data_IF_740078012718
#
_entry.id   IF_740078012718
#
_cell.length_a   1.000
_cell.length_b   1.000
_cell.length_c   1.000
_cell.angle_alpha   90.00
_cell.angle_beta   90.00
_cell.angle_gamma   90.00
#
_symmetry.space_group_name_H-M   'P 1'
#
loop_
_entity.id
_entity.type
_entity.pdbx_description
1 polymer ?
#
# COMPACT_ATOMS: atom_id res chain seq x y z
N UNK A 1 -10.30 2.40 7.67
CA UNK A 1 -9.71 1.88 8.24
C UNK A 1 -8.12 1.47 7.39
N UNK A 2 -7.38 1.88 7.12
CA UNK A 2 -6.06 1.57 6.33
C UNK A 2 -5.07 1.00 7.21
N UNK A 3 -4.26 -0.41 6.74
CA UNK A 3 -3.64 -1.45 6.97
C UNK A 3 -2.50 -0.61 6.32
N UNK A 4 -1.08 -0.57 7.43
CA UNK A 4 0.21 0.03 7.44
C UNK A 4 1.34 -0.98 7.30
N UNK A 5 1.94 -1.69 6.97
CA UNK A 5 3.40 -2.59 7.30
C UNK A 5 4.48 -2.16 6.90
N UNK A 6 5.69 -2.72 6.97
CA UNK A 6 7.03 -2.77 6.23
C UNK A 6 7.27 -3.38 5.71
N UNK A 7 8.77 -3.58 6.25
CA UNK A 7 10.09 -4.44 6.51
C UNK A 7 9.69 -5.84 5.95
N UNK A 8 9.44 -6.61 4.42
CA UNK A 8 9.19 -8.34 4.43
C UNK A 8 10.31 -8.85 4.17
N UNK A 9 11.38 -8.28 3.55
CA UNK A 9 12.74 -8.54 2.82
C UNK A 9 12.65 -9.91 2.15
N UNK A 10 11.37 -9.65 1.64
CA UNK A 10 10.96 -11.57 0.97
C UNK A 10 10.24 -12.23 1.29
N UNK A 11 9.79 -12.42 2.69
CA UNK A 11 9.13 -13.26 3.62
C UNK A 11 7.87 -13.12 2.88
N UNK A 12 7.18 -13.85 2.30
CA UNK A 12 5.65 -13.67 1.33
C UNK A 12 4.82 -14.21 2.42
N UNK A 13 4.89 -15.48 3.62
CA UNK A 13 3.94 -15.65 4.43
C UNK A 13 3.88 -14.87 5.62
N UNK A 14 5.12 -14.17 6.26
CA UNK A 14 4.54 -12.84 7.11
C UNK A 14 4.30 -11.54 6.23
N UNK A 15 4.27 -11.37 4.84
CA UNK A 15 3.58 -10.17 4.24
C UNK A 15 1.94 -10.79 4.55
N UNK A 16 1.83 -11.88 3.42
CA UNK A 16 0.38 -12.15 3.73
C UNK A 16 -0.36 -12.06 4.63
N UNK A 17 0.10 -12.88 6.06
CA UNK A 17 -0.26 -13.05 7.22
C UNK A 17 -0.55 -11.70 7.32
N UNK A 18 0.43 -10.48 7.29
CA UNK A 18 0.40 -9.17 7.80
C UNK A 18 -1.25 -8.61 6.99
N UNK A 19 -0.87 -8.63 5.72
CA UNK A 19 -2.43 -8.21 4.84
C UNK A 19 -3.69 -8.90 5.17
N UNK A 20 -3.72 -9.95 5.97
CA UNK A 20 -4.82 -11.03 6.09
C UNK A 20 -5.22 -10.30 7.22
N UNK A 21 -4.73 -10.13 8.61
CA UNK A 21 -4.70 -10.03 9.25
C UNK A 21 -5.02 -8.38 9.82
N UNK A 22 -4.45 -7.42 9.30
CA UNK A 22 -5.29 -6.22 9.03
C UNK A 22 -6.66 -5.79 8.44
N UNK A 23 -6.90 -6.83 6.91
CA UNK A 23 -7.90 -6.95 6.18
C UNK A 23 -9.22 -7.29 7.09
N UNK A 24 -8.84 -8.50 7.74
CA UNK A 24 -9.99 -9.24 8.99
C UNK A 24 -10.49 -7.87 10.25
N UNK A 25 -8.99 -7.24 10.20
CA UNK A 25 -9.49 -6.32 11.31
C UNK A 25 -10.58 -4.77 10.78
N UNK A 26 -10.54 -4.69 9.27
CA UNK A 26 -11.31 -3.68 8.25
C UNK A 26 -10.71 -3.25 7.40
N UNK A 27 -9.41 -3.48 7.37
CA UNK A 27 -8.25 -2.54 6.58
C UNK A 27 -9.24 -2.81 4.85
N UNK A 28 -9.69 -1.68 4.13
CA UNK A 28 -9.72 -1.74 3.08
C UNK A 28 -8.75 -1.03 1.78
N UNK A 29 -7.75 -0.39 2.27
CA UNK A 29 -6.43 0.05 1.61
C UNK A 29 -5.57 -0.19 2.46
N UNK A 30 -4.49 -0.33 1.97
CA UNK A 30 -2.68 -0.92 2.24
C UNK A 30 -1.90 0.11 2.19
N UNK A 31 -1.20 0.62 3.20
CA UNK A 31 0.32 1.26 2.67
C UNK A 31 1.36 0.30 3.10
N UNK A 32 2.10 0.70 2.24
CA UNK A 32 3.56 -0.22 2.02
C UNK A 32 4.83 0.56 2.69
N UNK A 33 5.26 0.67 3.67
CA UNK A 33 6.60 1.42 4.19
C UNK A 33 7.88 0.78 4.14
N UNK A 34 7.90 -0.33 3.13
CA UNK A 34 9.03 -1.40 3.29
C UNK A 34 9.88 -0.74 1.78
N UNK A 35 11.72 -1.00 2.21
CA UNK A 35 12.58 -1.04 0.83
C UNK A 35 12.32 -1.53 0.13
N UNK A 36 11.82 -2.70 -0.22
CA UNK A 36 11.54 -3.34 -1.68
C UNK A 36 10.40 -3.36 -2.27
N UNK A 37 9.93 -2.48 -3.40
CA UNK A 37 8.49 -2.74 -3.56
C UNK A 37 8.21 -3.73 -4.34
N UNK A 38 9.48 -4.59 -4.49
CA UNK A 38 9.48 -5.85 -5.76
C UNK A 38 8.95 -6.79 -4.78
N UNK A 39 8.97 -6.45 -3.53
CA UNK A 39 7.87 -7.73 -2.51
C UNK A 39 6.75 -7.59 -3.04
N UNK A 40 5.91 -6.61 -3.02
CA UNK A 40 4.36 -6.20 -3.49
C UNK A 40 4.07 -7.27 -5.13
N UNK A 41 5.06 -7.20 -5.60
CA UNK A 41 5.04 -8.07 -7.17
C UNK A 41 5.14 -9.56 -7.10
N UNK A 42 6.33 -9.48 -6.12
CA UNK A 42 6.72 -11.12 -5.86
C UNK A 42 5.13 -11.52 -4.64
N UNK A 43 4.62 -10.86 -4.16
CA UNK A 43 3.63 -11.37 -2.83
C UNK A 43 2.56 -11.70 -3.96
N UNK A 44 1.78 -11.06 -4.56
CA UNK A 44 0.42 -11.00 -5.53
C UNK A 44 1.25 -12.20 -6.31
N UNK A 45 2.27 -12.75 -6.99
CA UNK A 45 2.47 -14.13 -7.89
C UNK A 45 2.76 -15.02 -6.63
N UNK A 46 3.06 -14.68 -5.08
CA UNK A 46 3.12 -16.30 -4.55
C UNK A 46 1.75 -16.45 -4.06
N UNK A 47 0.55 -15.45 -4.06
CA UNK A 47 -0.76 -15.64 -3.76
C UNK A 47 -0.78 -16.56 -4.54
N UNK A 48 -0.65 -15.88 -6.02
CA UNK A 48 -1.96 -16.10 -7.02
C UNK A 48 -1.36 -18.63 -6.88
N UNK A 49 0.33 -18.42 -7.44
CA UNK A 49 0.80 -20.18 -6.73
C UNK A 49 -0.08 -20.61 -5.89
N UNK A 50 -0.33 -19.85 -4.67
CA UNK A 50 -0.57 -20.78 -3.77
C UNK A 50 -2.26 -21.08 -3.82
N UNK A 51 -2.87 -20.52 -4.52
CA UNK A 51 -4.40 -20.63 -4.77
C UNK A 51 -4.43 -21.72 -5.66
N UNK A 52 -3.47 -22.45 -6.53
CA UNK A 52 -3.47 -23.12 -7.58
C UNK A 52 -2.71 -24.27 -7.05
N UNK A 53 -2.45 -24.24 -5.21
CA UNK A 53 -2.30 -25.61 -4.44
C UNK A 53 -0.66 -25.74 -4.98
N UNK A 54 0.18 -24.54 -5.05
CA UNK A 54 1.54 -24.38 -4.97
C UNK A 54 2.34 -24.91 -6.70
N UNK A 55 1.22 -24.79 -7.58
CA UNK A 55 2.17 -24.84 -8.58
C UNK A 55 3.03 -24.00 -9.22
N UNK A 56 4.28 -24.46 -9.94
CA UNK A 56 5.24 -23.09 -10.58
C UNK A 56 4.04 -22.40 -11.52
N UNK A 57 3.81 -20.82 -11.61
CA UNK A 57 2.82 -20.09 -12.12
C UNK A 57 3.81 -20.09 -13.22
N UNK A 58 3.68 -20.70 -14.66
CA UNK A 58 3.83 -20.80 -15.88
C UNK A 58 3.29 -19.70 -16.67
N UNK A 59 3.80 -19.45 -17.48
CA UNK A 59 3.37 -18.13 -18.96
C UNK A 59 2.19 -18.95 -19.40
N UNK A 60 1.47 -19.95 -19.73
CA UNK A 60 0.53 -20.45 -19.91
C UNK A 60 -0.48 -20.26 -19.01
N UNK A 61 -0.05 -20.35 -17.28
CA UNK A 61 -1.16 -19.86 -16.33
C UNK A 61 -1.51 -18.75 -16.44
N UNK A 62 -0.36 -17.82 -16.47
CA UNK A 62 -0.25 -16.40 -16.54
C UNK A 62 -0.98 -15.88 -17.95
N UNK A 63 -1.08 -16.78 -18.95
CA UNK A 63 -2.03 -16.08 -20.35
C UNK A 63 -3.77 -16.52 -20.02
N UNK A 64 -3.89 -17.83 -18.78
CA UNK A 64 -4.91 -17.92 -19.25
C UNK A 64 -6.00 -17.36 -17.92
N UNK A 65 -5.21 -16.57 -17.02
CA UNK A 65 -5.58 -15.62 -16.00
C UNK A 65 -5.95 -14.51 -16.73
N UNK A 66 -4.93 -13.88 -17.18
CA UNK A 66 -4.91 -12.63 -18.08
C UNK A 66 -6.08 -12.99 -18.98
N UNK A 67 -6.46 -13.71 -20.01
CA UNK A 67 -7.99 -14.65 -20.81
C UNK A 67 -8.92 -14.19 -19.72
N UNK A 68 -8.91 -14.82 -18.78
CA UNK A 68 -10.07 -14.92 -17.83
C UNK A 68 -10.80 -13.48 -17.20
N UNK A 69 -9.39 -12.77 -16.53
CA UNK A 69 -10.17 -11.70 -16.66
C UNK A 69 -10.18 -10.65 -17.32
N UNK A 70 -9.97 -10.44 -18.38
CA UNK A 70 -10.17 -10.15 -19.54
C UNK A 70 -11.72 -10.15 -20.09
N UNK A 71 -12.18 -10.92 -19.91
CA UNK A 71 -13.44 -11.93 -20.01
C UNK A 71 -14.71 -11.51 -18.83
N UNK A 72 -13.91 -11.18 -17.86
CA UNK A 72 -14.73 -10.72 -16.44
C UNK A 72 -14.86 -9.15 -16.47
N UNK A 73 -13.95 -8.60 -16.79
CA UNK A 73 -14.34 -7.23 -17.31
C UNK A 73 -15.53 -6.80 -18.13
N UNK A 74 -16.97 -6.83 -17.76
CA UNK A 74 -17.94 -6.36 -18.55
C UNK A 74 -17.95 -4.82 -19.01
N UNK A 75 -16.82 -4.02 -18.25
CA UNK A 75 -16.73 -2.50 -18.54
C UNK A 75 -15.35 -2.13 -18.91
N UNK A 76 -14.40 -3.17 -19.69
CA UNK A 76 -13.69 -2.27 -20.60
C UNK A 76 -14.05 -0.95 -21.65
N UNK A 77 -13.65 0.20 -21.19
CA UNK A 77 -14.02 1.38 -22.05
C UNK A 77 -13.92 0.87 -23.45
N UNK A 78 -15.12 0.11 -23.94
CA UNK A 78 -14.75 0.17 -25.48
C UNK A 78 -15.16 1.43 -26.10
N UNK A 79 -14.31 2.51 -25.90
CA UNK A 79 -13.94 3.07 -27.06
C UNK A 79 -14.21 3.02 -28.58
N UNK A 80 -15.80 3.39 -28.82
CA UNK A 80 -15.99 2.78 -30.11
C UNK A 80 -15.59 3.87 -31.15
N UNK A 81 -14.30 3.01 -31.71
CA UNK A 81 -13.71 3.55 -32.97
C UNK A 81 -14.67 3.08 -34.04
N UNK A 82 -15.33 4.01 -34.91
CA UNK A 82 -16.44 4.31 -35.41
C UNK A 82 -15.53 3.32 -36.85
N UNK A 83 -16.47 1.96 -36.98
CA UNK A 83 -15.79 1.06 -37.81
C UNK A 83 -14.42 -0.15 -38.01
N UNK A 84 -14.37 0.20 -36.71
CA UNK A 84 -13.21 -1.45 -36.46
C UNK A 84 -13.87 -2.31 -36.04
N UNK A 85 -13.57 -3.38 -37.18
CA UNK A 85 -13.64 -4.76 -36.37
C UNK A 85 -13.33 -5.32 -34.89
N UNK A 86 -13.47 -6.23 -34.36
CA UNK A 86 -13.20 -6.80 -32.79
C UNK A 86 -11.63 -6.81 -32.89
N UNK A 87 -11.37 -5.43 -32.15
CA UNK A 87 -10.06 -5.24 -31.84
C UNK A 87 -8.88 -6.67 -32.04
N UNK A 88 -8.25 -6.80 -32.63
CA UNK A 88 -7.05 -8.10 -32.77
C UNK A 88 -6.29 -7.09 -31.73
N UNK A 89 -6.20 -8.03 -30.35
CA UNK A 89 -5.17 -7.22 -29.37
C UNK A 89 -3.50 -7.58 -30.29
N UNK A 90 -3.33 -6.94 -31.22
CA UNK A 90 -2.34 -7.29 -32.29
C UNK A 90 -0.90 -6.12 -31.82
N UNK A 91 -1.34 -5.80 -31.38
CA UNK A 91 0.03 -3.88 -30.83
C UNK A 91 0.88 -4.24 -29.36
N UNK A 92 1.64 -4.05 -29.68
CA UNK A 92 2.78 -4.01 -28.62
C UNK A 92 2.38 -3.59 -27.51
N UNK A 93 1.37 -2.60 -27.83
CA UNK A 93 1.28 -1.39 -26.58
C UNK A 93 -0.15 -1.64 -26.32
N UNK A 94 -0.72 -2.75 -26.37
CA UNK A 94 -2.11 -2.93 -26.21
C UNK A 94 -2.21 -3.89 -25.39
N UNK A 95 -1.29 -5.09 -25.63
CA UNK A 95 -0.31 -6.32 -24.75
C UNK A 95 -0.01 -5.43 -23.64
N UNK A 96 1.38 -4.43 -23.79
CA UNK A 96 1.54 -3.73 -22.54
C UNK A 96 0.56 -3.44 -21.68
N UNK A 97 -0.67 -2.58 -22.23
CA UNK A 97 -1.81 -1.95 -21.54
C UNK A 97 -2.52 -2.70 -20.77
N UNK A 98 -3.01 -4.35 -21.02
CA UNK A 98 -3.67 -5.22 -20.44
C UNK A 98 -2.55 -5.59 -19.82
N UNK A 99 -1.32 -6.04 -20.12
CA UNK A 99 -0.09 -6.14 -18.89
C UNK A 99 -0.04 -5.27 -17.31
N UNK A 100 0.09 -3.86 -17.77
CA UNK A 100 -0.50 -3.04 -16.61
C UNK A 100 -1.47 -3.14 -15.92
N UNK A 101 -2.40 -3.35 -16.73
CA UNK A 101 -4.01 -3.12 -16.34
C UNK A 101 -4.27 -5.07 -15.20
N UNK A 102 -3.94 -5.72 -15.83
CA UNK A 102 -3.50 -7.42 -15.11
C UNK A 102 -2.52 -6.70 -13.82
N UNK A 103 -1.41 -6.47 -13.88
CA UNK A 103 -0.98 -6.65 -12.91
C UNK A 103 -1.34 -5.31 -11.93
N UNK A 104 -1.84 -4.30 -12.12
CA UNK A 104 -3.40 -3.77 -11.20
C UNK A 104 -4.22 -4.64 -10.66
N UNK A 105 -4.07 -5.87 -10.25
CA UNK A 105 -5.08 -6.67 -9.44
C UNK A 105 -5.87 -6.34 -8.23
N UNK A 106 -6.83 -6.77 -7.96
CA UNK A 106 -7.39 -6.06 -6.73
C UNK A 106 -6.46 -6.32 -5.29
N UNK A 107 -5.71 -7.26 -5.37
CA UNK A 107 -4.67 -7.54 -4.06
C UNK A 107 -3.73 -6.36 -4.29
N UNK A 108 -3.25 -6.29 -5.66
CA UNK A 108 -2.20 -4.59 -5.69
C UNK A 108 -2.74 -3.36 -5.90
N UNK A 109 -3.82 -3.28 -6.05
CA UNK A 109 -5.13 -2.02 -6.24
C UNK A 109 -5.51 -1.32 -4.33
N UNK A 110 -5.13 -2.25 -3.80
CA UNK A 110 -5.54 -2.12 -2.25
C UNK A 110 -4.29 -1.81 -1.38
N UNK A 111 -3.17 -2.10 -2.34
CA UNK A 111 -2.15 -1.55 -1.68
C UNK A 111 -1.06 -0.21 -2.46
N UNK A 112 -0.51 0.72 -2.03
CA UNK A 112 -0.23 2.01 -2.11
C UNK A 112 0.72 1.60 -3.12
N UNK A 113 0.96 1.56 -4.11
CA UNK A 113 1.84 1.29 -5.41
C UNK A 113 2.74 2.98 -5.42
N UNK A 114 4.09 2.54 -5.06
CA UNK A 114 5.27 3.52 -5.90
C UNK A 114 6.12 3.13 -6.83
N UNK A 115 6.23 4.31 -7.59
CA UNK A 115 7.06 4.02 -8.59
C UNK A 115 8.59 4.31 -8.26
N UNK A 116 9.48 3.10 -8.51
CA UNK A 116 10.55 3.35 -8.17
C UNK A 116 11.27 4.58 -8.83
N UNK A 117 10.89 5.35 -9.45
CA UNK A 117 11.53 6.62 -10.23
C UNK A 117 11.37 7.58 -9.06
N UNK A 118 10.34 7.83 -8.40
CA UNK A 118 10.05 8.36 -7.45
C UNK A 118 11.07 8.46 -6.02
N UNK A 119 12.01 8.08 -5.91
CA UNK A 119 13.26 8.51 -4.86
C UNK A 119 12.37 7.79 -3.39
N UNK A 120 11.77 6.68 -3.22
CA UNK A 120 11.17 5.81 -2.03
C UNK A 120 10.05 6.49 -1.37
N UNK A 121 9.71 7.92 -1.61
CA UNK A 121 8.48 8.43 -0.87
C UNK A 121 7.36 8.40 -1.51
N UNK A 122 6.21 8.92 -0.81
CA UNK A 122 4.73 8.46 -1.38
C UNK A 122 4.24 9.66 -0.80
N UNK A 123 3.38 10.83 -1.15
CA UNK A 123 1.96 11.55 -0.86
C UNK A 123 0.62 10.81 -1.02
N UNK A 124 0.19 10.88 0.13
CA UNK A 124 -1.29 10.76 0.09
C UNK A 124 -2.34 11.07 0.95
N UNK A 125 -3.51 10.51 0.91
CA UNK A 125 -4.53 11.49 1.70
C UNK A 125 -4.36 10.37 2.49
N UNK A 126 -5.00 10.40 4.24
CA UNK A 126 -5.14 9.97 5.05
C UNK A 126 -6.29 10.58 5.62
N UNK A 127 -7.50 10.20 6.22
CA UNK A 127 -8.41 10.72 6.56
C UNK A 127 -8.40 12.68 6.15
N UNK A 128 -8.45 12.68 5.31
CA UNK A 128 -8.53 14.63 5.11
C UNK A 128 -7.03 15.09 5.21
N UNK A 129 -5.97 14.16 5.49
CA UNK A 129 -4.60 15.05 6.03
C UNK A 129 -3.55 14.41 4.99
N UNK A 130 -2.80 15.10 4.65
CA UNK A 130 -1.60 14.81 3.90
C UNK A 130 -0.42 14.17 4.53
N UNK A 131 -0.63 12.80 4.53
CA UNK A 131 0.67 12.26 4.81
C UNK A 131 1.82 11.43 3.66
N UNK A 132 3.14 11.93 4.39
CA UNK A 132 4.29 11.67 3.63
C UNK A 132 4.38 9.78 4.30
N UNK A 133 5.02 9.61 3.31
CA UNK A 133 5.48 8.01 3.10
C UNK A 133 6.59 7.31 2.56
N UNK A 134 7.42 6.96 3.39
CA UNK A 134 8.76 6.82 3.16
C UNK A 134 9.50 5.57 4.13
N UNK A 135 10.54 4.95 3.30
CA UNK A 135 11.02 3.86 4.09
C UNK A 135 12.01 4.15 5.12
N UNK A 136 13.18 4.95 5.08
CA UNK A 136 13.90 5.72 5.88
C UNK A 136 13.81 7.20 6.21
N UNK A 137 13.25 7.76 7.35
CA UNK A 137 12.88 9.05 8.14
C UNK A 137 14.20 9.88 8.01
N UNK A 138 15.56 9.23 7.88
CA UNK A 138 15.99 10.47 6.76
C UNK A 138 16.71 10.88 5.67
N UNK A 139 14.98 9.99 4.89
CA UNK A 139 15.04 10.37 3.00
C UNK A 139 14.55 11.99 3.27
N UNK A 140 13.63 12.22 4.20
CA UNK A 140 12.78 13.61 4.40
C UNK A 140 13.06 15.37 4.11
N UNK A 141 12.84 15.46 3.13
CA UNK A 141 13.13 17.01 2.98
C UNK A 141 12.50 18.01 3.79
N UNK A 142 13.22 19.08 4.05
CA UNK A 142 12.66 20.27 3.85
C UNK A 142 10.96 20.67 3.95
N UNK A 143 11.12 20.42 2.63
CA UNK A 143 9.78 20.83 1.79
C UNK A 143 8.98 19.55 2.42
N UNK A 144 8.84 18.11 2.38
CA UNK A 144 8.15 17.35 3.02
C UNK A 144 7.67 17.39 4.63
N UNK A 145 8.47 17.74 5.07
CA UNK A 145 8.50 18.51 6.93
C UNK A 145 7.56 19.54 7.10
N UNK A 146 7.71 20.81 5.97
CA UNK A 146 6.83 21.72 5.73
C UNK A 146 5.10 21.36 4.95
N UNK A 147 4.99 20.46 4.14
CA UNK A 147 3.47 19.96 3.79
C UNK A 147 2.76 19.19 4.32
N UNK A 148 3.66 17.86 5.00
CA UNK A 148 2.76 16.93 5.67
C UNK A 148 2.54 17.29 6.86
N UNK A 149 1.46 16.65 8.01
CA UNK A 149 1.56 16.86 8.83
C UNK A 149 1.85 15.36 9.76
N UNK A 150 1.79 14.04 8.88
CA UNK A 150 2.01 12.78 9.29
C UNK A 150 2.77 11.82 8.63
N UNK A 151 3.68 11.70 9.18
CA UNK A 151 5.22 10.80 7.67
C UNK A 151 4.73 8.95 8.96
N UNK A 152 4.99 8.53 7.58
CA UNK A 152 4.74 6.96 7.65
C UNK A 152 6.12 6.43 7.71
N UNK A 153 6.71 5.93 8.14
CA UNK A 153 7.86 5.31 7.71
C UNK A 153 8.54 3.64 8.20
N UNK A 154 8.70 2.95 7.45
CA UNK A 154 9.38 1.91 7.72
C UNK A 154 10.91 1.83 8.93
N UNK A 155 11.67 0.57 8.28
CA UNK A 155 13.23 0.25 8.87
C UNK A 155 12.93 0.30 10.43
N UNK A 156 11.99 0.98 11.29
CA UNK A 156 12.30 0.73 12.58
C UNK A 156 11.30 -0.49 13.45
N UNK A 157 12.09 -1.38 14.10
CA UNK A 157 12.21 -2.59 14.55
C UNK A 157 10.59 -2.93 15.16
N UNK A 158 10.28 -1.89 16.18
CA UNK A 158 8.95 -2.11 17.08
C UNK A 158 7.84 -0.71 16.11
N UNK A 159 6.56 -0.66 16.76
CA UNK A 159 5.54 0.12 16.45
C UNK A 159 5.36 0.94 17.30
N UNK A 160 5.85 2.34 16.72
CA UNK A 160 5.46 3.67 17.58
C UNK A 160 5.00 4.66 17.04
N UNK A 161 4.91 5.56 17.68
CA UNK A 161 4.40 7.10 16.89
C UNK A 161 4.94 8.18 18.00
N UNK A 162 5.65 8.53 17.79
CA UNK A 162 6.62 10.08 17.89
C UNK A 162 5.82 11.36 17.65
N UNK A 163 5.41 12.10 18.38
CA UNK A 163 5.25 13.43 18.32
C UNK A 163 6.27 14.51 18.30
N UNK A 164 6.55 15.48 16.99
CA UNK A 164 7.41 16.19 17.41
C UNK A 164 6.82 17.69 16.87
N UNK A 165 6.33 18.25 17.66
CA UNK A 165 5.72 19.58 17.41
C UNK A 165 3.83 19.21 17.06
N UNK A 166 3.44 19.64 16.12
CA UNK A 166 2.47 19.45 15.12
C UNK A 166 2.44 18.11 14.20
N UNK A 167 3.56 17.44 14.38
CA UNK A 167 3.68 16.39 13.33
C UNK A 167 4.17 14.80 14.04
N UNK A 168 3.50 14.18 13.83
CA UNK A 168 3.70 12.64 13.62
C UNK A 168 4.34 11.79 13.16
N UNK A 169 5.29 11.25 13.37
CA UNK A 169 6.03 10.42 12.58
C UNK A 169 5.59 8.68 13.28
N UNK A 170 5.34 7.91 11.94
CA UNK A 170 4.52 6.97 12.54
C UNK A 170 5.19 5.66 12.13
N UNK A 171 5.44 4.95 12.48
CA UNK A 171 6.54 3.42 12.19
C UNK A 171 5.23 2.16 12.34
N UNK A 172 4.79 1.17 11.58
CA UNK A 172 4.20 0.03 12.16
C UNK A 172 5.10 -1.28 12.54
N UNK A 173 5.96 -0.76 12.44
CA UNK A 173 7.52 -2.27 13.22
C UNK A 173 7.44 -2.65 11.82
N UNK A 174 8.33 -3.49 11.51
CA UNK A 174 8.65 -5.00 10.76
C UNK A 174 8.07 -6.32 10.68
N UNK A 175 7.83 -6.47 9.30
CA UNK A 175 7.14 -8.26 9.45
C UNK A 175 8.53 -9.29 9.75
N UNK A 176 9.50 -8.57 9.37
CA UNK A 176 10.60 -9.60 9.43
C UNK A 176 12.23 -9.03 10.13
N UNK A 177 13.25 -9.67 10.77
CA UNK A 177 13.88 -9.14 11.30
C UNK A 177 14.39 -8.67 12.41
N UNK A 178 13.11 -8.76 13.31
CA UNK A 178 12.37 -7.57 14.69
C UNK A 178 12.50 -8.73 15.91
N UNK A 179 12.29 -8.53 16.76
CA UNK A 179 11.89 -9.67 18.12
C UNK A 179 10.52 -10.24 17.82
N UNK A 180 9.59 -9.14 17.26
CA UNK A 180 7.94 -9.40 16.98
C UNK A 180 8.19 -8.33 15.78
N UNK A 181 6.74 -9.38 14.79
CA UNK A 181 6.93 -9.39 13.62
C UNK A 181 5.19 -8.18 13.57
N UNK A 182 5.55 -6.93 13.17
CA UNK A 182 4.24 -6.37 13.72
C UNK A 182 3.73 -5.71 12.16
N UNK A 183 2.58 -5.19 12.32
CA UNK A 183 1.81 -4.45 11.99
C UNK A 183 0.87 -3.28 11.88
N UNK A 184 0.70 -2.58 11.50
CA UNK A 184 -0.94 -1.69 11.95
C UNK A 184 -1.51 -1.18 11.26
N UNK A 185 -2.88 -0.43 12.14
CA UNK A 185 -3.65 0.50 11.63
C UNK A 185 -4.00 1.60 11.65
N UNK A 186 -4.46 2.54 11.08
CA UNK A 186 -4.69 3.95 10.69
C UNK A 186 -6.15 4.12 10.68
N UNK A 187 -6.63 4.54 11.72
CA UNK A 187 -8.45 4.79 11.49
C UNK A 187 -8.66 6.52 11.31
N UNK A 188 -9.37 6.86 10.56
CA UNK A 188 -10.32 7.70 10.75
C UNK A 188 -11.24 7.98 12.23
N UNK A 189 -10.96 9.00 12.54
CA UNK A 189 -11.92 9.06 14.13
C UNK A 189 -12.20 10.65 14.17
N UNK A 190 -13.18 11.00 13.19
CA UNK A 190 -13.50 12.08 13.75
C UNK A 190 -12.45 12.97 12.25
N UNK A 191 -11.99 14.50 12.96
CA UNK A 191 -11.02 14.75 11.92
C UNK A 191 -9.85 13.85 12.59
N UNK A 192 -9.31 13.56 13.36
CA UNK A 192 -8.53 13.02 14.10
C UNK A 192 -7.59 11.19 13.42
N UNK A 193 -6.78 10.76 13.41
CA UNK A 193 -6.43 9.63 13.28
C UNK A 193 -5.99 8.97 14.78
N UNK A 194 -6.64 7.44 14.33
CA UNK A 194 -6.28 6.48 15.59
C UNK A 194 -5.51 5.45 15.32
N UNK A 195 -4.18 5.26 15.77
CA UNK A 195 -2.99 4.38 15.52
C UNK A 195 -3.48 3.43 16.73
N UNK A 196 -3.41 2.20 15.92
CA UNK A 196 -3.02 1.00 17.02
C UNK A 196 -1.97 -0.07 15.90
N UNK A 197 -1.52 -0.72 16.86
CA UNK A 197 -0.49 -1.72 16.31
C UNK A 197 -0.58 -3.59 16.82
N UNK A 198 -0.79 -4.17 15.58
CA UNK A 198 -0.46 -5.81 16.35
C UNK A 198 0.43 -6.62 15.85
N UNK A 199 1.05 -7.45 16.22
CA UNK A 199 1.63 -8.89 16.16
C UNK A 199 0.43 -9.76 14.82
N UNK A 200 1.65 -10.54 14.22
CA UNK A 200 0.89 -10.96 13.48
C UNK A 200 0.12 -12.50 13.79
N UNK A 201 -0.02 -12.52 14.98
CA UNK A 201 -0.89 -13.72 15.92
C UNK A 201 -2.46 -12.61 15.59
N UNK A 202 -2.07 -11.56 16.11
CA UNK A 202 -3.31 -10.73 16.09
C UNK A 202 -3.50 -9.92 17.43
N UNK A 203 -2.69 -10.28 18.15
CA UNK A 203 -2.20 -9.95 19.81
C UNK A 203 -1.78 -8.27 19.52
N UNK A 204 -2.73 -7.27 19.99
CA UNK A 204 -2.85 -5.76 20.36
C UNK A 204 -1.15 -5.81 20.88
N UNK A 205 0.02 -5.03 20.81
CA UNK A 205 0.90 -4.14 20.98
C UNK A 205 0.58 -2.95 21.40
N UNK A 206 0.55 -2.39 20.54
CA UNK A 206 -0.04 -0.45 20.92
C UNK A 206 -1.41 -0.84 20.80
N UNK A 207 -2.72 -0.12 22.19
CA UNK A 207 -3.65 0.53 22.19
C UNK A 207 -4.09 1.45 21.23
N UNK A 208 -5.04 1.53 21.29
CA UNK A 208 -5.58 2.88 20.01
C UNK A 208 -4.91 4.19 20.86
N UNK A 209 -4.52 4.80 19.99
CA UNK A 209 -4.12 6.06 20.52
C UNK A 209 -4.16 7.44 19.51
N UNK A 210 -5.00 7.98 19.86
CA UNK A 210 -5.66 9.23 19.13
C UNK A 210 -4.27 10.08 18.67
N UNK A 211 -4.04 10.09 17.41
CA UNK A 211 -3.44 11.58 16.86
C UNK A 211 -4.46 12.81 16.42
N UNK A 212 -4.09 13.56 17.55
CA UNK A 212 -5.04 14.73 17.15
C UNK A 212 -4.11 15.86 16.05
N UNK A 213 -5.15 16.19 15.05
CA UNK A 213 -4.33 17.02 13.94
C UNK A 213 -4.53 18.14 14.53
N UNK A 214 -3.59 19.75 14.14
CA UNK A 214 -3.20 20.58 14.63
C UNK A 214 -4.07 21.00 13.14
N UNK A 215 -5.58 21.94 12.93
CA UNK A 215 -5.72 22.48 11.38
C UNK A 215 -4.99 23.23 11.19
N UNK A 216 -3.86 23.49 10.44
CA UNK A 216 -3.43 24.42 9.30
C UNK A 216 -4.32 25.85 9.18
N UNK A 217 -4.64 26.64 9.44
CA UNK A 217 -5.48 27.94 9.24
C UNK A 217 -5.27 28.30 8.20
N UNK A 218 -5.45 28.34 7.04
CA UNK A 218 -5.00 28.99 6.49
C UNK A 218 -5.97 30.83 6.55
N UNK A 219 -5.15 31.45 6.87
CA UNK A 219 -5.68 32.74 7.12
C UNK A 219 -4.96 33.54 5.57
N UNK A 220 -5.64 33.07 4.37
CA UNK A 220 -5.43 34.10 3.19
C UNK A 220 -5.94 35.21 4.03
N UNK A 221 -4.98 36.08 4.66
CA UNK A 221 -5.05 37.59 4.28
C UNK A 221 -4.76 37.93 2.99
N UNK A 222 -5.88 38.26 2.05
CA UNK A 222 -5.89 39.24 1.19
C UNK A 222 -5.57 40.45 1.39
N UNK A 223 -4.78 41.18 1.15
CA UNK A 223 -4.20 42.87 1.15
C UNK A 223 -4.81 43.17 0.11
#
# INVERSE_FOLDING_TARGET
>A
VIGVFSDSHGDMEAFDAAYELLRSKGARRFIFAGARYTDLDEWVLWRRQRARGGREYSDADFLADVTNWLGSQDTLPRTPARGAAPADVSSEDDRRLVMERFVRVPERESLQYRDPSINNKAMDMVADTLCCIVHDKNDLTRDDLLNASVFIHGKESEPKVVQIGPRYFITPGRLVGAAEQTCALLEKVDRDLGFSAFRLDGREIVAPRLLVLEKKSSKLTLK
#
